data_IF_319107998989
#
_entry.id   IF_319107998989
#
_cell.length_a   1.000
_cell.length_b   1.000
_cell.length_c   1.000
_cell.angle_alpha   90.00
_cell.angle_beta   90.00
_cell.angle_gamma   90.00
#
_symmetry.space_group_name_H-M   'P 1'
#
loop_
_entity.id
_entity.type
_entity.pdbx_description
1 polymer ?
#
# COMPACT_ATOMS: atom_id res chain seq x y z
N UNK A 1 70.03 3.03 49.79
CA UNK A 1 69.85 3.16 48.40
C UNK A 1 69.49 4.08 47.26
N UNK A 2 69.63 5.29 47.26
CA UNK A 2 70.23 5.86 46.13
C UNK A 2 69.73 5.65 45.27
N UNK A 3 69.26 6.61 44.24
CA UNK A 3 69.63 8.17 43.45
C UNK A 3 68.50 9.10 43.28
N UNK A 4 68.33 9.95 43.88
CA UNK A 4 68.40 12.16 43.39
C UNK A 4 68.00 12.06 42.09
N UNK A 5 67.30 12.58 41.43
CA UNK A 5 66.48 14.62 41.14
C UNK A 5 68.22 14.71 39.80
N UNK A 6 67.36 15.62 39.31
CA UNK A 6 66.83 16.85 39.48
C UNK A 6 65.87 17.35 38.97
N UNK A 7 65.00 19.09 39.78
CA UNK A 7 64.25 19.63 39.29
C UNK A 7 64.58 20.62 38.25
N UNK A 8 63.93 21.36 37.61
CA UNK A 8 63.75 23.09 37.56
C UNK A 8 63.40 23.56 35.67
N UNK A 9 62.56 24.94 36.00
CA UNK A 9 62.42 26.16 35.10
C UNK A 9 61.81 26.32 34.05
N UNK A 10 61.07 26.77 33.43
CA UNK A 10 60.93 27.53 32.91
C UNK A 10 61.19 28.20 31.83
N UNK A 11 60.77 28.49 30.39
CA UNK A 11 60.60 30.12 29.89
C UNK A 11 60.19 29.79 28.17
N UNK A 12 58.80 30.30 28.15
CA UNK A 12 58.50 30.11 26.51
C UNK A 12 59.98 31.12 25.70
N UNK A 13 59.77 31.21 24.40
CA UNK A 13 59.06 32.10 23.27
C UNK A 13 58.83 31.13 22.05
N UNK A 14 57.69 31.54 21.12
CA UNK A 14 57.04 31.44 20.27
C UNK A 14 58.04 31.15 18.85
N UNK A 15 57.97 30.64 17.86
CA UNK A 15 57.28 31.00 16.47
C UNK A 15 56.85 29.82 15.94
N UNK A 16 55.45 30.47 14.83
CA UNK A 16 55.06 30.44 13.88
C UNK A 16 55.83 29.36 13.02
N UNK A 17 54.62 28.35 12.60
CA UNK A 17 54.50 27.74 11.37
C UNK A 17 53.27 26.79 10.70
N UNK A 18 52.24 27.21 10.13
CA UNK A 18 51.22 26.85 9.75
C UNK A 18 51.50 24.86 9.27
N UNK A 19 50.08 24.56 9.77
CA UNK A 19 49.76 23.78 8.21
C UNK A 19 47.94 23.27 8.40
N UNK A 20 47.75 23.63 7.20
CA UNK A 20 46.47 22.50 6.68
C UNK A 20 45.15 22.08 7.36
N UNK A 21 43.91 22.92 6.97
CA UNK A 21 42.84 22.17 6.94
C UNK A 21 42.38 20.43 7.31
N UNK A 22 41.54 20.54 8.15
CA UNK A 22 39.58 19.80 7.27
C UNK A 22 38.72 20.23 8.60
N UNK A 23 37.63 20.53 8.18
CA UNK A 23 36.56 20.91 8.73
C UNK A 23 35.93 19.80 8.98
N UNK A 24 34.68 20.07 10.02
CA UNK A 24 33.87 19.41 10.86
C UNK A 24 33.54 17.92 11.37
N UNK A 25 33.53 18.36 12.96
CA UNK A 25 32.60 16.60 13.56
C UNK A 25 31.22 16.89 13.84
N UNK A 26 30.45 15.92 13.52
CA UNK A 26 28.99 16.15 13.72
C UNK A 26 28.51 16.29 14.95
N UNK A 27 27.95 17.45 14.90
CA UNK A 27 26.92 17.15 16.22
C UNK A 27 25.72 16.52 16.24
N UNK A 28 25.96 15.42 17.09
CA UNK A 28 25.03 14.47 17.62
C UNK A 28 23.92 15.01 17.99
N UNK A 29 22.19 15.20 17.42
CA UNK A 29 20.74 15.45 18.23
C UNK A 29 20.62 14.47 17.83
N UNK A 30 20.21 14.06 19.25
CA UNK A 30 18.59 13.18 20.01
C UNK A 30 17.66 13.66 19.45
N UNK A 31 17.28 13.16 18.27
CA UNK A 31 15.76 13.37 17.79
C UNK A 31 14.62 12.42 18.88
N UNK A 32 14.00 13.46 19.47
CA UNK A 32 13.19 13.41 20.49
C UNK A 32 11.96 12.11 19.78
N UNK A 33 11.49 11.06 19.75
CA UNK A 33 10.66 10.20 18.64
C UNK A 33 9.18 11.53 18.92
N UNK A 34 8.65 12.17 18.05
CA UNK A 34 7.44 13.07 18.01
C UNK A 34 6.54 12.14 17.28
N UNK A 35 5.46 12.10 17.94
CA UNK A 35 3.95 11.09 17.55
C UNK A 35 3.34 11.49 16.38
N UNK A 36 3.44 10.16 15.41
CA UNK A 36 3.55 10.71 13.66
C UNK A 36 1.25 10.23 14.06
N UNK A 37 0.93 11.17 13.72
CA UNK A 37 -0.07 11.66 13.35
C UNK A 37 0.43 11.28 11.78
N UNK A 38 -1.00 10.67 11.05
CA UNK A 38 -0.38 9.84 9.51
C UNK A 38 -1.17 11.48 8.95
N UNK A 39 -0.30 12.41 8.90
CA UNK A 39 -0.80 13.81 8.17
C UNK A 39 -0.51 13.24 6.85
N UNK A 40 -1.38 12.46 5.60
CA UNK A 40 -1.66 13.13 4.25
C UNK A 40 -1.35 14.05 4.07
N UNK A 41 -0.12 14.08 3.35
CA UNK A 41 0.07 15.49 2.66
C UNK A 41 -0.83 15.60 1.35
N UNK A 42 -2.04 16.24 1.78
CA UNK A 42 -2.79 16.71 0.32
C UNK A 42 -2.05 17.29 -0.31
N UNK A 43 -1.49 16.82 -1.49
CA UNK A 43 -0.77 17.89 -2.62
C UNK A 43 -1.13 18.39 -3.32
N UNK A 44 -1.27 19.89 -3.60
CA UNK A 44 -2.07 21.05 -3.68
C UNK A 44 -2.26 20.44 -5.14
N UNK A 45 -1.01 20.30 -5.88
CA UNK A 45 -0.83 20.11 -7.38
C UNK A 45 -0.51 18.80 -7.81
N UNK A 46 -0.96 17.75 -8.47
CA UNK A 46 -0.61 16.54 -9.33
C UNK A 46 1.11 16.71 -9.59
N UNK A 47 1.36 15.28 -8.61
CA UNK A 47 2.82 14.97 -9.03
C UNK A 47 2.80 14.00 -9.92
N UNK A 48 3.77 14.05 -10.96
CA UNK A 48 3.87 12.57 -11.75
C UNK A 48 5.34 12.40 -11.95
N UNK A 49 5.72 11.33 -11.57
CA UNK A 49 7.25 10.21 -11.45
C UNK A 49 7.34 9.58 -12.66
N UNK A 50 8.26 8.99 -13.26
CA UNK A 50 8.42 8.44 -14.49
C UNK A 50 9.91 7.93 -13.77
N UNK A 51 10.31 6.50 -13.97
CA UNK A 51 11.56 5.46 -14.08
C UNK A 51 11.83 4.58 -14.89
N UNK A 52 12.54 4.58 -15.56
CA UNK A 52 12.69 3.67 -16.13
C UNK A 52 14.08 2.68 -16.48
N UNK A 53 14.16 1.89 -16.05
CA UNK A 53 15.20 0.59 -16.34
C UNK A 53 15.10 -0.75 -16.96
N UNK A 54 16.14 -1.17 -17.50
CA UNK A 54 15.90 -2.40 -18.32
C UNK A 54 14.69 -2.71 -19.94
N UNK A 55 13.84 -3.05 -19.30
CA UNK A 55 12.74 -3.32 -20.60
C UNK A 55 11.72 -2.89 -19.86
N UNK A 56 11.73 -1.64 -18.37
CA UNK A 56 10.46 -1.39 -17.38
C UNK A 56 10.21 -0.49 -17.67
N UNK A 57 9.17 0.50 -17.01
CA UNK A 57 8.68 1.71 -17.02
C UNK A 57 8.10 1.77 -16.05
N UNK A 58 7.73 2.42 -15.20
CA UNK A 58 7.45 2.80 -13.89
C UNK A 58 6.73 4.44 -13.62
N UNK A 59 5.49 4.18 -13.50
CA UNK A 59 5.20 5.66 -14.03
C UNK A 59 4.00 5.94 -12.28
N UNK A 60 4.11 6.59 -12.02
CA UNK A 60 3.35 7.24 -10.85
C UNK A 60 2.56 8.61 -10.62
N UNK A 61 1.42 8.56 -10.77
CA UNK A 61 0.62 9.99 -10.24
C UNK A 61 0.15 10.06 -8.81
N UNK A 62 -0.22 11.28 -8.44
CA UNK A 62 -0.62 11.77 -7.18
C UNK A 62 -1.47 13.19 -7.54
N UNK A 63 -2.77 12.86 -6.50
CA UNK A 63 -3.28 13.71 -7.43
C UNK A 63 -4.25 14.50 -5.78
N UNK A 64 -4.73 15.56 -5.66
CA UNK A 64 -5.46 15.30 -4.58
C UNK A 64 -6.65 14.73 -4.72
N UNK A 65 -7.25 15.03 -3.52
CA UNK A 65 -8.50 14.55 -2.93
C UNK A 65 -9.42 15.01 -4.36
N UNK A 66 -10.47 13.75 -4.67
CA UNK A 66 -11.57 14.07 -5.43
C UNK A 66 -12.47 14.95 -5.30
N UNK A 67 -12.86 16.20 -6.15
CA UNK A 67 -13.95 16.99 -5.60
C UNK A 67 -15.18 16.18 -5.95
N UNK A 68 -16.59 17.05 -5.45
CA UNK A 68 -17.37 16.66 -5.42
C UNK A 68 -17.92 16.25 -7.16
N UNK A 69 -17.75 16.97 -8.31
CA UNK A 69 -17.87 16.08 -9.72
C UNK A 69 -17.31 15.06 -9.91
N UNK A 70 -16.34 14.97 -10.06
CA UNK A 70 -15.46 13.73 -10.28
C UNK A 70 -15.91 12.43 -8.71
N UNK A 71 -16.57 13.05 -7.68
CA UNK A 71 -16.89 11.73 -6.88
C UNK A 71 -18.05 11.61 -7.33
N UNK A 72 -19.14 12.24 -7.55
CA UNK A 72 -20.66 12.05 -8.06
C UNK A 72 -20.22 10.93 -10.09
N UNK A 73 -19.19 10.97 -10.16
CA UNK A 73 -19.20 10.56 -11.91
C UNK A 73 -18.73 9.02 -11.28
N UNK A 74 -17.58 8.86 -10.18
CA UNK A 74 -17.35 8.22 -9.76
C UNK A 74 -18.25 6.75 -9.13
N UNK A 75 -19.21 7.21 -8.59
CA UNK A 75 -20.46 6.78 -8.18
C UNK A 75 -21.31 6.70 -8.90
N UNK A 76 -21.39 7.43 -9.83
CA UNK A 76 -22.38 6.86 -11.16
C UNK A 76 -21.96 5.95 -11.72
N UNK A 77 -20.50 5.86 -11.81
CA UNK A 77 -19.89 4.75 -13.30
C UNK A 77 -19.62 3.37 -12.24
N UNK A 78 -19.24 3.63 -11.00
CA UNK A 78 -19.29 2.25 -10.29
C UNK A 78 -20.84 1.40 -9.60
N UNK A 79 -21.59 2.36 -10.09
CA UNK A 79 -22.98 2.46 -9.41
C UNK A 79 -23.33 1.98 -7.99
N UNK A 80 -22.62 2.62 -6.95
CA UNK A 80 -22.31 2.71 -5.74
C UNK A 80 -22.90 3.57 -4.93
N UNK A 81 -23.28 3.94 -3.54
CA UNK A 81 -23.72 4.63 -2.98
C UNK A 81 -22.91 6.09 -2.64
N UNK A 82 -21.85 5.13 -2.17
CA UNK A 82 -20.48 5.89 -1.40
C UNK A 82 -19.43 5.51 -1.63
N UNK A 83 -18.16 6.47 -1.69
CA UNK A 83 -16.69 6.45 -2.06
C UNK A 83 -16.23 6.54 -0.59
N UNK A 84 -15.08 6.42 -0.50
CA UNK A 84 -14.07 6.96 1.07
C UNK A 84 -13.92 8.50 0.66
N UNK A 85 -14.08 9.02 1.57
CA UNK A 85 -13.90 10.26 1.89
C UNK A 85 -12.58 10.98 1.61
N UNK A 86 -11.55 10.20 1.63
CA UNK A 86 -10.21 10.76 1.08
C UNK A 86 -9.96 10.03 -0.50
N UNK A 87 -10.60 9.89 -1.33
CA UNK A 87 -10.67 8.79 -2.39
C UNK A 87 -9.71 9.99 -3.62
N UNK A 88 -8.70 9.27 -3.74
CA UNK A 88 -7.87 10.33 -5.10
C UNK A 88 -8.08 9.29 -6.96
N UNK A 89 -7.83 10.11 -7.76
CA UNK A 89 -7.20 9.97 -9.27
C UNK A 89 -5.91 9.45 -8.83
N UNK A 90 -4.69 8.90 -7.93
CA UNK A 90 -3.59 8.71 -7.91
C UNK A 90 -3.34 7.42 -8.96
N UNK A 91 -2.48 6.88 -8.68
CA UNK A 91 -2.46 5.73 -9.79
C UNK A 91 -0.65 5.52 -9.65
N UNK A 92 -0.21 4.18 -9.72
CA UNK A 92 0.74 3.13 -10.04
C UNK A 92 0.48 2.93 -11.28
N UNK A 93 1.64 2.21 -12.71
CA UNK A 93 1.44 2.08 -13.74
C UNK A 93 2.79 1.40 -13.57
N UNK A 94 3.17 -0.18 -14.20
CA UNK A 94 4.49 -0.87 -14.67
C UNK A 94 3.80 -1.54 -15.78
N UNK A 95 5.05 -0.94 -17.06
CA UNK A 95 5.19 -0.88 -18.05
C UNK A 95 6.19 -1.82 -18.59
N UNK A 96 6.10 -3.27 -19.33
CA UNK A 96 7.28 -3.91 -19.89
C UNK A 96 7.26 -2.99 -21.21
N UNK A 97 7.92 -2.43 -21.67
CA UNK A 97 8.06 -1.61 -23.17
C UNK A 97 8.29 -2.46 -24.30
N UNK A 98 8.42 -3.70 -24.05
CA UNK A 98 9.39 -4.54 -24.75
C UNK A 98 7.70 -5.63 -25.50
N UNK A 99 7.25 -6.31 -24.70
CA UNK A 99 5.99 -6.92 -24.87
C UNK A 99 4.66 -6.31 -24.46
N UNK A 100 4.32 -4.70 -24.26
CA UNK A 100 3.36 -3.98 -24.26
C UNK A 100 2.78 -4.41 -22.97
N UNK A 101 3.30 -5.36 -22.12
CA UNK A 101 2.62 -5.95 -20.33
C UNK A 101 2.51 -4.65 -19.90
N UNK A 102 1.45 -4.50 -19.30
CA UNK A 102 0.84 -3.28 -18.58
C UNK A 102 0.28 -3.85 -17.04
N UNK A 103 0.53 -3.04 -16.12
CA UNK A 103 -0.21 -3.50 -14.87
C UNK A 103 -0.01 -2.14 -13.78
N UNK A 104 -1.39 -2.07 -13.43
CA UNK A 104 -2.03 -0.70 -12.81
C UNK A 104 -2.29 -1.16 -11.38
N UNK A 105 -2.45 0.11 -10.57
CA UNK A 105 -3.11 -0.09 -9.06
C UNK A 105 -3.55 1.55 -9.21
N UNK A 106 -5.14 1.45 -9.08
CA UNK A 106 -5.67 2.80 -9.20
C UNK A 106 -7.55 2.66 -8.03
N UNK A 107 -7.42 3.73 -7.58
CA UNK A 107 -9.01 3.55 -6.84
C UNK A 107 -10.12 3.19 -7.24
N UNK A 108 -10.19 3.56 -8.67
CA UNK A 108 -11.79 3.02 -9.22
C UNK A 108 -11.88 1.67 -9.50
N UNK A 109 -10.72 1.10 -10.11
CA UNK A 109 -10.98 -1.01 -10.45
C UNK A 109 -10.66 -0.92 -8.54
N UNK A 110 -10.15 -0.46 -7.67
CA UNK A 110 -10.19 -0.88 -5.99
C UNK A 110 -11.41 -1.24 -5.52
N UNK A 111 -12.33 -0.49 -5.94
CA UNK A 111 -13.64 -0.08 -5.51
C UNK A 111 -14.57 -0.80 -6.30
N UNK A 112 -14.54 -1.12 -7.52
CA UNK A 112 -14.88 -2.82 -8.38
C UNK A 112 -15.05 -3.39 -7.14
N UNK A 113 -13.90 -4.12 -6.38
CA UNK A 113 -13.63 -5.41 -6.10
C UNK A 113 -13.76 -5.01 -4.36
N UNK A 114 -14.34 -3.56 -3.94
CA UNK A 114 -15.32 -3.44 -2.99
C UNK A 114 -16.61 -3.61 -2.98
N UNK A 115 -17.59 -3.96 -4.11
CA UNK A 115 -19.01 -4.23 -3.63
C UNK A 115 -18.72 -5.54 -2.76
N UNK A 116 -20.05 -5.06 -2.61
CA UNK A 116 -20.51 -6.59 -2.15
C UNK A 116 -20.67 -7.76 -2.49
N UNK A 117 -21.31 -7.56 -3.96
CA UNK A 117 -20.97 -8.72 -4.98
C UNK A 117 -19.93 -9.49 -5.07
N UNK A 118 -18.53 -8.84 -4.67
CA UNK A 118 -17.06 -9.00 -4.69
C UNK A 118 -16.76 -9.73 -3.34
N UNK A 119 -17.08 -8.81 -2.28
CA UNK A 119 -16.88 -9.27 -1.17
C UNK A 119 -17.70 -10.81 -0.63
N UNK A 120 -18.88 -10.86 -0.71
CA UNK A 120 -19.65 -11.93 -0.59
C UNK A 120 -19.38 -13.45 -1.35
N UNK A 121 -18.61 -13.39 -2.06
CA UNK A 121 -17.61 -14.27 -2.90
C UNK A 121 -16.90 -15.05 -1.86
N UNK A 122 -15.64 -13.74 -1.21
CA UNK A 122 -14.83 -14.49 -0.05
C UNK A 122 -15.38 -15.49 0.91
N UNK A 123 -15.48 -16.55 0.81
CA UNK A 123 -16.06 -17.08 2.71
C UNK A 123 -14.85 -16.83 3.55
N UNK A 124 -14.12 -16.19 3.79
CA UNK A 124 -12.62 -15.48 4.48
C UNK A 124 -13.19 -14.17 5.03
N UNK A 125 -14.01 -13.26 4.70
CA UNK A 125 -14.25 -12.23 5.14
C UNK A 125 -15.70 -11.96 4.82
N UNK A 126 -15.73 -11.03 6.32
CA UNK A 126 -17.75 -10.90 6.75
C UNK A 126 -17.96 -9.49 6.29
N UNK A 127 -18.65 -9.00 5.97
CA UNK A 127 -19.33 -7.59 5.43
C UNK A 127 -19.25 -7.00 7.13
N UNK A 128 -18.84 -5.84 7.52
CA UNK A 128 -18.89 -5.42 9.12
C UNK A 128 -20.25 -4.64 8.57
N UNK A 129 -21.34 -4.95 9.30
CA UNK A 129 -22.50 -4.23 9.51
C UNK A 129 -21.62 -3.19 10.52
N UNK A 130 -20.87 -1.81 9.75
CA UNK A 130 -21.00 -1.28 10.61
C UNK A 130 -22.06 -0.13 11.09
N UNK A 131 -22.92 -0.19 12.15
CA UNK A 131 -23.83 0.14 12.83
C UNK A 131 -24.26 1.92 13.02
N UNK A 132 -24.37 2.61 11.38
CA UNK A 132 -24.32 3.77 11.26
C UNK A 132 -25.76 3.98 11.15
N UNK A 133 -26.42 2.75 11.09
CA UNK A 133 -27.84 2.99 11.32
C UNK A 133 -28.78 3.84 12.32
N UNK A 134 -28.30 4.17 13.62
CA UNK A 134 -28.75 5.21 14.71
C UNK A 134 -28.80 6.37 14.00
N UNK A 135 -27.38 6.80 12.94
CA UNK A 135 -27.33 8.05 13.26
C UNK A 135 -28.42 8.40 11.76
N UNK A 136 -28.67 7.72 11.25
CA UNK A 136 -29.20 7.51 9.78
C UNK A 136 -30.92 7.54 10.24
N UNK A 137 -31.39 6.82 11.06
CA UNK A 137 -32.73 6.36 11.30
C UNK A 137 -32.86 8.03 12.21
N UNK A 138 -32.10 9.11 12.82
CA UNK A 138 -32.55 9.95 13.54
C UNK A 138 -32.64 11.39 12.22
N UNK A 139 -32.13 11.50 11.02
CA UNK A 139 -32.91 11.92 10.45
C UNK A 139 -34.39 11.86 10.06
N UNK A 140 -34.89 11.54 11.05
CA UNK A 140 -36.73 11.15 10.66
C UNK A 140 -37.09 12.54 11.05
N UNK A 141 -37.77 12.95 9.53
CA UNK A 141 -39.11 14.29 9.37
C UNK A 141 -39.61 13.82 9.97
N UNK A 142 -40.15 14.81 10.75
CA UNK A 142 -41.19 14.95 11.75
C UNK A 142 -42.51 14.86 11.42
N UNK A 143 -43.44 13.90 10.52
CA UNK A 143 -44.49 13.81 10.26
C UNK A 143 -44.90 12.72 9.25
N UNK A 144 -44.80 12.05 9.52
CA UNK A 144 -45.36 10.57 8.77
C UNK A 144 -45.62 8.94 9.54
N UNK A 145 -47.06 8.73 9.87
CA UNK A 145 -47.10 7.98 10.70
C UNK A 145 -47.63 6.33 9.71
N UNK A 146 -46.18 6.25 8.99
CA UNK A 146 -46.29 5.18 8.29
C UNK A 146 -45.47 4.04 8.73
N UNK A 147 -46.26 3.02 8.81
CA UNK A 147 -46.28 1.56 9.57
C UNK A 147 -44.52 1.03 9.50
N UNK A 148 -44.28 0.33 10.08
CA UNK A 148 -42.75 -0.21 10.01
C UNK A 148 -42.87 -1.25 9.59
N UNK A 149 -43.45 -1.05 8.17
CA UNK A 149 -42.65 -2.11 6.98
C UNK A 149 -41.35 -2.16 6.86
N UNK A 150 -40.65 -3.67 7.07
CA UNK A 150 -39.32 -3.45 6.27
C UNK A 150 -38.43 -2.99 6.04
N UNK A 151 -38.13 -1.83 6.27
CA UNK A 151 -36.61 -1.31 5.79
C UNK A 151 -36.01 -2.23 5.02
N UNK A 152 -36.05 -2.56 4.08
CA UNK A 152 -35.19 -3.20 3.22
C UNK A 152 -33.94 -2.80 3.65
N UNK A 153 -32.50 -3.64 3.67
CA UNK A 153 -31.58 -2.99 3.70
C UNK A 153 -30.98 -2.09 2.39
N UNK A 154 -30.78 -1.09 2.50
CA UNK A 154 -30.63 -0.48 1.33
C UNK A 154 -29.28 -1.05 1.14
N UNK A 155 -29.39 -1.93 -0.18
CA UNK A 155 -28.13 -2.68 -1.15
C UNK A 155 -27.55 -1.53 -1.16
N UNK A 156 -26.49 -0.37 -0.83
CA UNK A 156 -25.76 0.33 -1.19
C UNK A 156 -24.59 0.46 -2.63
N UNK A 157 -24.54 -1.28 -2.33
CA UNK A 157 -23.59 -1.91 -3.37
C UNK A 157 -22.07 -2.12 -2.81
N UNK A 158 -22.07 -1.21 -1.61
CA UNK A 158 -20.88 -1.74 -0.77
C UNK A 158 -20.58 -1.41 0.88
N UNK A 159 -20.25 -1.44 1.47
CA UNK A 159 -20.16 -2.32 3.27
C UNK A 159 -19.56 -1.11 4.08
N UNK A 160 -19.54 0.06 3.22
CA UNK A 160 -19.01 0.72 4.10
C UNK A 160 -17.76 1.50 4.97
N UNK A 161 -17.04 0.15 4.68
CA UNK A 161 -15.66 -0.09 5.11
C UNK A 161 -14.61 -0.40 3.98
N UNK A 162 -15.37 -0.04 2.59
CA UNK A 162 -14.51 0.07 1.15
C UNK A 162 -13.61 -1.03 1.71
N UNK A 163 -13.56 -2.14 2.17
CA UNK A 163 -12.66 -3.92 2.39
C UNK A 163 -13.03 -4.06 0.80
N UNK A 164 -11.32 -4.15 0.10
CA UNK A 164 -11.23 -4.40 -0.95
C UNK A 164 -10.64 -5.77 -1.65
N UNK A 165 -10.97 -7.01 -2.41
CA UNK A 165 -10.34 -8.12 -2.78
C UNK A 165 -9.12 -7.72 -4.02
N UNK A 166 -9.47 -6.79 -4.67
CA UNK A 166 -8.18 -5.85 -5.72
C UNK A 166 -6.68 -6.34 -5.44
N UNK A 167 -6.35 -7.08 -6.69
CA UNK A 167 -5.03 -7.46 -6.63
C UNK A 167 -4.81 -7.03 -7.70
N UNK A 168 -4.82 -5.73 -8.21
CA UNK A 168 -4.35 -5.26 -9.06
C UNK A 168 -4.52 -5.20 -10.55
N UNK A 169 -4.70 -4.23 -11.69
CA UNK A 169 -5.42 -4.61 -12.83
C UNK A 169 -4.43 -4.73 -13.91
N UNK A 170 -4.68 -5.81 -14.64
CA UNK A 170 -4.16 -6.38 -16.08
C UNK A 170 -5.10 -5.51 -17.23
N UNK A 171 -4.63 -4.72 -17.96
CA UNK A 171 -5.83 -4.35 -19.05
C UNK A 171 -5.91 -5.43 -20.22
N UNK A 172 -6.81 -5.70 -20.28
CA UNK A 172 -7.55 -6.97 -21.62
C UNK A 172 -7.75 -5.66 -22.26
N UNK A 173 -7.38 -6.20 -23.54
CA UNK A 173 -7.55 -6.19 -24.96
C UNK A 173 -9.51 -6.38 -25.19
N UNK A 174 -9.70 -5.26 -25.58
CA UNK A 174 -11.16 -5.52 -26.21
C UNK A 174 -11.39 -6.10 -27.60
N UNK A 175 -10.35 -6.12 -27.74
CA UNK A 175 -9.94 -7.09 -29.71
C UNK A 175 -9.74 -8.74 -29.38
N UNK A 176 -10.77 -9.68 -29.61
CA UNK A 176 -10.84 -10.94 -29.31
C UNK A 176 -9.33 -11.48 -30.21
N UNK A 177 -9.07 -10.89 -31.21
CA UNK A 177 -7.80 -11.21 -32.19
C UNK A 177 -6.81 -10.91 -31.40
N UNK A 178 -6.52 -10.61 -30.18
CA UNK A 178 -5.40 -9.64 -29.85
C UNK A 178 -5.33 -10.79 -28.84
N UNK A 179 -3.21 -11.22 -29.42
CA UNK A 179 -2.58 -12.13 -28.36
C UNK A 179 -2.60 -11.50 -26.98
N UNK A 180 -3.45 -11.76 -25.32
CA UNK A 180 -3.31 -11.11 -24.39
C UNK A 180 -1.66 -10.86 -24.22
N UNK A 181 -0.71 -9.56 -23.53
CA UNK A 181 0.64 -9.87 -23.00
C UNK A 181 0.64 -10.80 -22.04
N UNK A 182 0.06 -11.34 -21.13
CA UNK A 182 0.44 -12.18 -20.34
C UNK A 182 -0.81 -13.22 -19.99
N UNK A 183 -0.23 -14.11 -18.79
CA UNK A 183 -1.20 -15.19 -18.73
C UNK A 183 -1.20 -15.40 -17.21
N UNK A 184 -2.59 -15.18 -16.38
CA UNK A 184 -2.16 -15.31 -14.83
C UNK A 184 -2.56 -16.71 -14.24
N UNK A 185 -1.57 -17.75 -13.89
CA UNK A 185 -1.39 -19.08 -13.21
C UNK A 185 -1.29 -19.13 -12.14
N UNK A 186 -2.28 -19.68 -11.14
CA UNK A 186 -1.61 -19.90 -9.74
C UNK A 186 -0.82 -20.92 -9.29
N UNK A 187 0.39 -20.60 -8.35
CA UNK A 187 1.24 -21.43 -8.25
C UNK A 187 1.38 -21.73 -6.55
N UNK A 188 1.95 -23.19 -6.49
CA UNK A 188 2.45 -23.34 -5.32
C UNK A 188 4.04 -23.86 -5.11
N UNK A 189 4.84 -23.57 -5.91
CA UNK A 189 6.31 -23.49 -5.90
C UNK A 189 7.10 -22.45 -5.97
N UNK A 190 6.39 -21.35 -6.82
CA UNK A 190 7.09 -20.20 -7.46
C UNK A 190 6.58 -19.21 -5.52
N UNK A 191 7.70 -18.58 -4.93
CA UNK A 191 7.71 -17.79 -4.37
C UNK A 191 8.46 -16.17 -3.80
N UNK A 192 7.96 -15.35 -3.84
CA UNK A 192 8.72 -14.06 -3.24
C UNK A 192 10.18 -14.46 -2.51
N UNK A 193 11.36 -14.01 -3.32
CA UNK A 193 12.09 -14.23 -2.43
C UNK A 193 12.95 -13.25 -1.41
N UNK A 194 12.34 -13.58 -0.83
CA UNK A 194 12.15 -12.00 0.31
C UNK A 194 13.81 -11.84 0.64
N UNK A 195 14.39 -13.06 0.55
CA UNK A 195 16.11 -12.41 0.82
C UNK A 195 16.73 -11.57 -0.15
N UNK A 196 16.07 -11.54 -1.18
CA UNK A 196 16.76 -10.65 -2.21
C UNK A 196 16.72 -9.41 -1.81
N UNK A 197 14.87 -8.95 -1.21
CA UNK A 197 15.00 -8.04 -1.03
C UNK A 197 15.32 -7.11 0.38
N UNK A 198 15.74 -7.94 1.45
CA UNK A 198 16.71 -7.38 2.29
C UNK A 198 17.85 -7.41 2.49
N UNK A 199 18.42 -7.76 1.08
CA UNK A 199 19.91 -7.10 0.95
C UNK A 199 20.56 -5.73 0.76
N UNK A 200 21.23 -4.81 1.65
CA UNK A 200 21.69 -4.13 2.00
C UNK A 200 22.22 -3.37 0.38
N UNK A 201 22.95 -4.33 -0.05
CA UNK A 201 24.15 -4.30 -1.48
C UNK A 201 23.37 -3.64 -2.40
N UNK A 202 21.86 -3.85 -2.46
CA UNK A 202 20.98 -3.67 -3.67
C UNK A 202 20.56 -2.34 -3.56
N UNK A 203 21.09 -1.38 -3.78
CA UNK A 203 20.47 0.08 -3.02
C UNK A 203 18.73 0.34 -4.12
N UNK A 204 17.88 1.18 -3.29
CA UNK A 204 16.88 1.66 -4.14
C UNK A 204 17.16 2.60 -5.15
N UNK A 205 16.78 2.37 -6.30
CA UNK A 205 16.89 3.51 -7.47
C UNK A 205 15.40 4.37 -7.28
N UNK A 206 14.87 3.58 -7.21
CA UNK A 206 13.21 4.19 -7.11
C UNK A 206 12.11 3.54 -5.99
N UNK A 207 11.71 4.64 -5.27
CA UNK A 207 10.83 4.64 -4.31
C UNK A 207 9.40 5.53 -4.53
N UNK A 208 8.28 5.08 -4.79
CA UNK A 208 7.42 5.58 -4.69
C UNK A 208 6.55 5.39 -3.39
N UNK A 209 5.18 6.20 -3.06
CA UNK A 209 4.65 5.73 -2.10
C UNK A 209 2.70 6.06 -2.23
N UNK A 210 2.20 6.00 -2.81
CA UNK A 210 0.62 6.27 -3.56
C UNK A 210 -0.43 5.88 -2.76
N UNK A 211 -1.04 6.65 -2.36
CA UNK A 211 -2.44 6.74 -1.64
C UNK A 211 -3.38 6.54 -2.93
N UNK A 212 -4.19 5.35 -2.70
CA UNK A 212 -5.18 5.35 -3.89
C UNK A 212 -6.99 6.22 -2.87
N UNK A 213 -6.66 5.28 -1.34
CA UNK A 213 -7.83 6.07 -1.13
C UNK A 213 -8.06 5.89 0.72
N UNK A 214 -8.62 6.95 0.89
CA UNK A 214 -8.64 6.85 3.12
C UNK A 214 -10.15 7.36 2.90
N UNK A 215 -10.10 6.55 4.53
CA UNK A 215 -11.76 7.01 5.47
C UNK A 215 -11.64 6.76 6.62
N UNK A 216 -12.05 7.80 7.39
CA UNK A 216 -11.91 7.76 8.96
C UNK A 216 -13.14 6.71 9.79
N UNK A 217 -14.37 6.18 8.80
CA UNK A 217 -15.40 5.68 9.23
C UNK A 217 -16.29 6.00 10.04
N UNK A 218 -16.20 7.42 9.87
CA UNK A 218 -16.83 8.51 11.11
C UNK A 218 -16.74 8.34 12.41
N UNK A 219 -15.38 8.39 12.38
CA UNK A 219 -14.27 8.47 13.60
C UNK A 219 -14.57 7.14 14.51
N UNK A 220 -14.78 6.23 13.81
CA UNK A 220 -15.09 4.58 14.49
C UNK A 220 -13.90 3.58 13.73
N UNK A 221 -13.05 4.46 13.42
CA UNK A 221 -11.63 3.40 13.13
C UNK A 221 -10.90 4.01 12.00
N UNK A 222 -10.38 3.36 10.77
CA UNK A 222 -9.41 3.67 9.66
C UNK A 222 -9.58 2.45 8.66
N UNK A 223 -9.90 3.18 7.65
CA UNK A 223 -9.79 2.22 5.91
C UNK A 223 -9.02 3.29 5.53
N UNK A 224 -7.76 2.34 4.71
CA UNK A 224 -7.24 2.95 3.79
C UNK A 224 -6.56 1.94 2.53
N UNK A 225 -5.97 1.94 1.64
CA UNK A 225 -5.76 1.89 0.24
C UNK A 225 -4.51 2.72 0.16
N UNK A 226 -2.97 1.83 -0.04
CA UNK A 226 -1.62 2.12 -0.44
C UNK A 226 -1.18 1.52 -1.25
N UNK A 227 -0.36 1.85 -2.48
CA UNK A 227 0.38 1.39 -3.03
C UNK A 227 1.70 1.99 -3.13
N UNK A 228 3.05 0.69 -2.53
CA UNK A 228 4.29 1.27 -2.50
C UNK A 228 5.20 0.56 -3.29
N UNK A 229 5.97 1.42 -3.99
CA UNK A 229 6.77 0.50 -5.40
C UNK A 229 8.87 0.91 -4.84
N UNK A 230 9.36 -0.45 -5.09
CA UNK A 230 10.66 -0.08 -4.59
C UNK A 230 11.18 -0.68 -5.72
N UNK A 231 12.16 0.17 -6.84
CA UNK A 231 12.79 -0.70 -7.70
C UNK A 231 14.50 -0.55 -7.82
N UNK A 232 15.01 -1.78 -7.71
CA UNK A 232 16.30 -1.89 -7.77
C UNK A 232 17.06 -2.37 -9.13
N UNK A 233 18.28 -2.23 -8.85
CA UNK A 233 19.13 -3.17 -9.90
C UNK A 233 18.71 -4.00 -10.26
N UNK A 234 18.53 -5.15 -10.00
CA UNK A 234 17.70 -6.42 -10.24
C UNK A 234 16.46 -6.84 -10.28
N UNK A 235 15.97 -6.19 -9.70
CA UNK A 235 14.43 -6.71 -9.25
C UNK A 235 13.67 -4.97 -9.05
N UNK A 236 12.33 -5.00 -9.14
CA UNK A 236 11.03 -4.47 -8.52
C UNK A 236 10.53 -5.28 -7.26
N UNK A 237 9.72 -4.26 -6.68
CA UNK A 237 9.04 -4.88 -6.15
C UNK A 237 7.77 -4.10 -5.59
N UNK A 238 6.22 -4.43 -5.07
CA UNK A 238 5.44 -3.20 -4.63
C UNK A 238 4.27 -4.25 -3.81
N UNK A 239 4.19 -3.20 -3.04
CA UNK A 239 3.24 -3.90 -2.10
C UNK A 239 1.90 -2.94 -2.05
N UNK A 240 0.77 -3.10 -2.50
CA UNK A 240 -0.57 -3.00 -1.94
C UNK A 240 -1.06 -3.02 -1.11
N UNK A 241 -1.77 -2.56 -0.02
CA UNK A 241 -1.93 -2.68 1.17
C UNK A 241 -3.41 -1.64 1.67
N UNK A 242 -4.51 -3.09 1.81
CA UNK A 242 -5.86 -2.55 2.38
C UNK A 242 -5.36 -2.83 3.40
N UNK A 243 -5.73 -1.28 4.23
CA UNK A 243 -6.03 -1.54 6.14
C UNK A 243 -6.78 -1.37 6.59
N UNK A 244 -7.78 -1.96 7.41
CA UNK A 244 -8.81 -1.91 8.35
C UNK A 244 -9.07 -2.21 9.48
N UNK A 245 -8.98 -1.09 10.48
CA UNK A 245 -9.52 -1.10 11.64
C UNK A 245 -10.70 -0.53 12.04
N UNK A 246 -11.19 -1.48 12.31
CA UNK A 246 -13.28 -0.63 13.07
C UNK A 246 -12.78 -1.05 14.91
N UNK A 247 -12.99 -0.18 15.12
CA UNK A 247 -12.52 -0.02 17.02
C UNK A 247 -13.50 -0.46 17.83
N UNK A 248 -12.66 -1.30 18.81
CA UNK A 248 -13.45 -2.24 19.36
C UNK A 248 -13.69 -3.31 18.66
N UNK A 249 -13.91 -3.65 17.27
CA UNK A 249 -14.50 -4.89 16.31
C UNK A 249 -13.16 -5.85 15.38
N UNK A 250 -12.74 -5.12 15.05
CA UNK A 250 -11.52 -5.87 14.62
C UNK A 250 -10.32 -5.00 13.37
N UNK A 251 -9.44 -5.57 13.06
CA UNK A 251 -8.01 -5.32 12.66
C UNK A 251 -8.08 -6.10 11.14
N UNK A 252 -8.33 -5.92 9.92
CA UNK A 252 -8.05 -6.58 8.91
C UNK A 252 -6.77 -6.15 8.25
N UNK A 253 -6.05 -6.78 7.36
CA UNK A 253 -4.89 -6.32 6.35
C UNK A 253 -5.16 -7.31 4.92
N UNK A 254 -4.91 -6.68 3.97
CA UNK A 254 -5.47 -7.51 2.54
C UNK A 254 -4.27 -6.68 2.22
N UNK A 255 -3.18 -7.82 1.39
CA UNK A 255 -1.90 -7.17 0.86
C UNK A 255 -1.38 -7.80 -0.40
N UNK A 256 -1.49 -7.19 -1.47
CA UNK A 256 -1.21 -7.59 -2.71
C UNK A 256 0.49 -7.38 -2.51
N UNK A 257 1.38 -8.56 -3.43
CA UNK A 257 2.87 -7.70 -3.26
C UNK A 257 3.20 -8.77 -4.83
N UNK A 258 3.43 -7.58 -5.63
CA UNK A 258 4.49 -7.81 -6.59
C UNK A 258 5.36 -8.29 -6.92
N UNK A 259 6.31 -9.01 -7.14
CA UNK A 259 7.95 -8.52 -7.66
C UNK A 259 8.10 -9.39 -8.60
N UNK A 260 9.23 -8.85 -9.55
CA UNK A 260 10.10 -9.58 -10.46
C UNK A 260 11.15 -8.87 -10.63
N UNK A 261 12.16 -10.60 -10.62
CA UNK A 261 13.83 -10.28 -10.97
C UNK A 261 13.90 -9.84 -12.50
N UNK A 262 14.34 -8.85 -12.75
CA UNK A 262 14.13 -8.66 -14.23
C UNK A 262 15.29 -9.78 -15.00
N UNK A 263 14.78 -9.88 -16.21
CA UNK A 263 15.35 -10.76 -16.79
C UNK A 263 14.55 -12.36 -16.80
N UNK A 264 13.74 -12.47 -16.00
CA UNK A 264 12.96 -13.38 -16.01
C UNK A 264 11.82 -12.88 -16.88
N UNK A 265 11.16 -14.18 -17.40
CA UNK A 265 9.35 -14.08 -18.08
C UNK A 265 8.53 -14.02 -17.31
N UNK A 266 8.67 -13.90 -15.96
CA UNK A 266 7.21 -13.71 -15.12
C UNK A 266 7.26 -12.87 -13.88
N UNK A 267 6.24 -12.11 -13.58
CA UNK A 267 6.01 -11.62 -11.89
C UNK A 267 5.56 -12.49 -11.21
N UNK A 268 5.79 -12.43 -10.04
CA UNK A 268 5.12 -13.19 -8.80
C UNK A 268 3.74 -12.12 -8.10
N UNK A 269 2.89 -12.68 -7.62
CA UNK A 269 1.68 -12.21 -7.02
C UNK A 269 1.55 -12.74 -6.01
N UNK A 270 1.70 -12.40 -5.05
CA UNK A 270 1.12 -13.21 -3.45
C UNK A 270 0.25 -12.14 -3.04
N UNK A 271 -0.96 -12.93 -2.78
CA UNK A 271 -2.35 -12.61 -2.35
C UNK A 271 -2.07 -12.93 -1.06
N UNK A 272 -2.73 -12.41 0.09
CA UNK A 272 -2.63 -12.29 1.40
C UNK A 272 -3.92 -11.26 2.34
N UNK A 273 -5.28 -12.28 2.99
CA UNK A 273 -5.86 -11.37 3.70
C UNK A 273 -5.17 -12.10 5.07
N UNK A 274 -5.11 -11.11 5.61
CA UNK A 274 -5.26 -11.39 7.72
C UNK A 274 -5.66 -10.60 8.72
N UNK A 275 -6.80 -10.85 9.57
CA UNK A 275 -7.66 -10.67 9.93
C UNK A 275 -7.85 -11.18 11.35
N UNK A 276 -7.90 -10.33 12.44
CA UNK A 276 -8.01 -10.94 13.98
C UNK A 276 -9.38 -10.22 14.49
N UNK A 277 -10.61 -10.38 15.02
CA UNK A 277 -11.63 -9.68 15.54
C UNK A 277 -10.59 -9.55 16.87
N UNK A 278 -11.07 -7.53 17.52
CA UNK A 278 -10.62 -7.09 18.70
C UNK A 278 -10.51 -8.30 19.66
N UNK A 279 -11.37 -9.08 20.24
CA UNK A 279 -11.27 -10.25 21.01
C UNK A 279 -10.43 -11.05 21.19
N UNK A 280 -10.00 -11.54 19.80
CA UNK A 280 -8.73 -12.54 19.46
C UNK A 280 -7.59 -11.80 19.88
N UNK A 281 -7.35 -10.48 19.44
CA UNK A 281 -6.02 -10.10 19.65
C UNK A 281 -5.86 -9.43 21.37
N UNK A 282 -6.94 -9.20 21.86
CA UNK A 282 -7.18 -9.32 23.18
C UNK A 282 -6.59 -10.20 24.25
N UNK A 283 -6.65 -11.84 23.72
CA UNK A 283 -6.65 -12.80 23.99
C UNK A 283 -5.05 -13.30 23.77
N UNK A 284 -4.40 -12.55 22.38
CA UNK A 284 -3.13 -13.00 22.65
C UNK A 284 -2.08 -12.10 23.02
N UNK A 285 -1.63 -13.31 24.27
CA UNK A 285 -0.38 -12.79 25.04
C UNK A 285 0.72 -11.96 23.98
N UNK A 286 0.73 -12.05 22.76
CA UNK A 286 2.32 -11.77 22.41
C UNK A 286 2.24 -9.76 21.93
N UNK A 287 0.65 -9.98 21.77
CA UNK A 287 -0.18 -8.83 21.51
C UNK A 287 -0.03 -7.60 22.53
N UNK A 288 -0.49 -8.43 24.09
CA UNK A 288 -0.91 -7.92 25.30
C UNK A 288 0.81 -7.93 26.12
N UNK A 289 1.91 -8.41 25.47
CA UNK A 289 3.08 -8.34 26.15
C UNK A 289 4.07 -7.73 25.84
N UNK A 290 4.10 -7.43 24.31
CA UNK A 290 4.48 -6.39 23.40
C UNK A 290 3.96 -4.89 23.42
N UNK A 291 3.07 -4.84 23.61
CA UNK A 291 2.54 -3.52 23.07
C UNK A 291 2.09 -2.59 24.10
N UNK A 292 1.15 -3.06 25.27
CA UNK A 292 0.67 -2.51 26.14
C UNK A 292 -0.54 -1.72 26.42
N UNK A 293 -1.11 -1.75 25.65
CA UNK A 293 -2.12 -1.24 24.25
C UNK A 293 -2.01 0.21 23.77
N UNK A 294 -0.79 0.27 24.02
CA UNK A 294 -0.74 2.17 23.06
C UNK A 294 -1.28 2.14 21.69
N UNK A 295 -2.32 2.98 21.83
CA UNK A 295 -2.58 3.24 20.56
C UNK A 295 -2.07 4.10 19.24
N UNK A 296 -0.63 4.00 19.53
CA UNK A 296 0.50 4.51 18.28
C UNK A 296 1.14 2.93 17.48
N UNK A 297 0.80 2.03 18.74
CA UNK A 297 0.96 0.54 17.95
C UNK A 297 -0.27 0.26 16.94
N UNK A 298 -1.97 -0.09 17.64
CA UNK A 298 -2.76 -0.31 17.14
C UNK A 298 -2.74 0.62 15.71
N UNK A 299 -2.30 2.02 15.35
CA UNK A 299 -2.36 2.97 13.99
C UNK A 299 -1.74 2.42 13.28
N UNK A 300 -0.59 1.49 13.54
CA UNK A 300 0.37 0.95 12.60
C UNK A 300 0.53 -0.54 12.15
N UNK A 301 0.33 -0.67 10.56
CA UNK A 301 0.15 -2.00 10.23
C UNK A 301 0.79 -2.54 9.81
N UNK A 302 2.21 -2.01 9.64
CA UNK A 302 3.36 -3.07 9.58
C UNK A 302 3.76 -3.90 11.12
N UNK A 303 2.97 -3.25 12.18
CA UNK A 303 3.39 -4.00 13.28
C UNK A 303 2.32 -4.80 13.84
N UNK A 304 1.14 -4.46 13.13
CA UNK A 304 -0.28 -5.29 13.22
C UNK A 304 0.22 -6.91 12.54
N UNK A 305 0.44 -6.79 11.03
CA UNK A 305 0.18 -7.43 10.47
C UNK A 305 0.84 -8.97 10.79
N UNK A 306 1.97 -9.02 11.21
CA UNK A 306 2.62 -10.34 11.82
C UNK A 306 1.91 -10.96 12.90
N UNK A 307 1.35 -10.01 13.57
CA UNK A 307 0.19 -10.33 14.62
C UNK A 307 -1.41 -11.49 13.96
N UNK A 308 -1.75 -10.61 12.82
CA UNK A 308 -3.03 -11.05 12.87
C UNK A 308 -2.57 -12.33 12.06
N UNK A 309 -4.22 -12.93 12.39
CA UNK A 309 -4.56 -14.51 11.72
C UNK A 309 -4.60 -14.19 10.34
N UNK A 310 -3.46 -15.08 9.92
CA UNK A 310 -3.81 -15.50 8.02
C UNK A 310 -4.48 -16.29 7.94
N UNK A 311 -5.77 -15.84 7.26
CA UNK A 311 -7.03 -16.57 6.98
C UNK A 311 -7.01 -17.04 4.89
N UNK A 312 -6.42 -16.39 4.51
CA UNK A 312 -6.26 -16.56 3.08
C UNK A 312 -4.60 -16.43 2.59
N UNK A 313 -4.01 -17.05 1.82
CA UNK A 313 -2.73 -16.54 0.88
C UNK A 313 -2.89 -17.70 -0.28
N UNK A 314 -2.16 -16.75 -1.37
CA UNK A 314 -2.24 -17.34 -2.59
C UNK A 314 -0.99 -16.70 -3.66
N UNK A 315 -0.63 -17.38 -4.51
CA UNK A 315 0.24 -16.76 -5.39
C UNK A 315 0.20 -17.33 -6.72
N UNK A 316 0.30 -15.99 -7.43
CA UNK A 316 -0.04 -16.38 -9.40
C UNK A 316 1.22 -15.90 -9.49
N UNK A 317 1.39 -16.77 -10.95
CA UNK A 317 2.82 -16.25 -11.52
C UNK A 317 1.92 -15.54 -13.04
N UNK A 318 2.20 -14.54 -13.21
CA UNK A 318 1.76 -13.57 -14.35
C UNK A 318 3.17 -14.03 -15.12
N UNK A 319 2.28 -14.86 -16.32
CA UNK A 319 3.53 -15.25 -17.29
C UNK A 319 3.43 -14.17 -18.67
N UNK A 320 4.45 -13.31 -18.73
CA UNK A 320 4.67 -12.46 -19.95
C UNK A 320 4.67 -13.80 -21.07
N UNK A 321 4.30 -12.69 -22.31
CA UNK A 321 4.01 -13.52 -23.18
C UNK A 321 5.27 -12.80 -23.91
N UNK A 322 6.04 -13.52 -24.64
CA UNK A 322 7.14 -12.93 -25.81
C UNK A 322 6.54 -12.37 -26.87
N UNK A 323 6.62 -11.39 -27.15
CA UNK A 323 6.85 -11.02 -28.52
C UNK A 323 7.90 -11.88 -29.42
N UNK A 324 7.60 -12.59 -30.28
CA UNK A 324 8.81 -12.79 -30.88
C UNK A 324 8.99 -11.64 -32.18
N UNK A 325 9.51 -10.93 -32.17
CA UNK A 325 10.50 -10.05 -32.64
C UNK A 325 10.61 -10.26 -34.34
N UNK A 326 10.47 -11.43 -34.88
CA UNK A 326 9.96 -12.18 -36.08
C UNK A 326 8.96 -11.54 -36.59
N UNK A 327 7.55 -11.72 -35.60
CA UNK A 327 6.81 -11.14 -36.36
C UNK A 327 6.41 -9.66 -36.84
N UNK A 328 7.13 -8.74 -36.49
CA UNK A 328 7.13 -7.22 -36.82
C UNK A 328 8.27 -7.37 -37.98
N UNK A 329 9.17 -7.75 -38.41
CA UNK A 329 9.65 -8.25 -39.67
C UNK A 329 8.96 -8.70 -40.73
N UNK A 330 7.37 -8.89 -40.51
CA UNK A 330 7.07 -9.71 -42.26
C UNK A 330 5.70 -8.79 -42.15
N UNK A 331 5.59 -7.97 -41.20
CA UNK A 331 4.21 -6.80 -41.85
C UNK A 331 4.82 -5.47 -42.90
N UNK A 332 6.16 -5.30 -42.98
CA UNK A 332 6.78 -4.24 -43.71
C UNK A 332 7.10 -5.06 -45.14
N UNK A 333 6.02 -6.09 -46.02
CA UNK A 333 6.77 -7.07 -47.14
C UNK A 333 5.77 -6.41 -47.81
#
# INVERSE_FOLDING_TARGET
MTSRFPTTNNNLPTTTTTPFRAPFSPSIRTSQIGVGHFSSTTTATPQHESFQIHDWKFDTLKTPILNQTESDQLKDELKIFAIPEQTFNSYLTITNTVNGFEFHFNAKDALLYAKNEAIDQCSHIQRIKVNCYETWMNKKIPNSNDQLSDVNERDDGIDWTFTTLYKGSVPTSSDENEIPSCAIVPTKTHKIDYDLLKRKDDPILFYDEIVLFEDELHDHGVSHLTAKIRVMNHSFYVLMRFFLRVDGVCIRCIDTRLFHKFGQNYLLREFSIRESSWKDLMNNHTFNAQYNMDQTVIGNPNVLVPILTLKEETTDLIQLNRIDATIMANSDQ
#
